data_IF_992552537196
#
_entry.id   IF_992552537196
#
_cell.length_a   1.000
_cell.length_b   1.000
_cell.length_c   1.000
_cell.angle_alpha   90.00
_cell.angle_beta   90.00
_cell.angle_gamma   90.00
#
_symmetry.space_group_name_H-M   'P 1'
#
loop_
_entity.id
_entity.type
_entity.pdbx_description
1 polymer ?
#
# COMPACT_ATOMS: atom_id res chain seq x y z
N UNK A 1 -3.34 -33.70 -26.20
CA UNK A 1 -4.68 -32.80 -25.70
C UNK A 1 -3.07 -31.69 -25.22
N UNK A 2 -3.46 -30.32 -25.21
CA UNK A 2 -2.59 -29.63 -24.57
C UNK A 2 -3.35 -28.81 -23.25
N UNK A 3 -2.10 -29.08 -22.33
CA UNK A 3 -2.97 -28.81 -20.73
C UNK A 3 -3.20 -27.41 -20.77
N UNK A 4 -4.02 -26.80 -21.03
CA UNK A 4 -4.26 -25.41 -20.29
C UNK A 4 -3.53 -24.79 -19.33
N UNK A 5 -2.56 -23.53 -19.69
CA UNK A 5 -1.05 -23.48 -18.42
C UNK A 5 -1.54 -22.96 -17.05
N UNK A 6 -1.50 -23.43 -16.26
CA UNK A 6 -1.80 -23.37 -14.80
C UNK A 6 -1.13 -21.63 -14.78
N UNK A 7 -3.00 -21.00 -14.84
CA UNK A 7 -2.26 -19.44 -14.12
C UNK A 7 -2.21 -19.10 -12.57
N UNK A 8 -1.33 -18.50 -12.15
CA UNK A 8 -1.41 -18.06 -10.52
C UNK A 8 -1.64 -17.49 -10.64
N UNK A 9 -2.59 -16.74 -9.64
CA UNK A 9 -2.83 -15.03 -9.15
C UNK A 9 -3.09 -15.19 -7.54
N UNK A 10 -2.19 -14.11 -7.37
CA UNK A 10 -0.93 -12.93 -7.86
C UNK A 10 0.14 -14.34 -8.53
N UNK A 11 0.63 -13.54 -9.44
CA UNK A 11 1.97 -14.39 -9.92
C UNK A 11 2.98 -14.91 -8.57
N UNK A 12 3.77 -15.60 -8.48
CA UNK A 12 5.18 -15.38 -7.39
C UNK A 12 6.03 -14.62 -7.88
N UNK A 13 6.17 -14.18 -7.11
CA UNK A 13 7.09 -12.67 -7.38
C UNK A 13 6.39 -11.33 -7.66
N UNK A 14 5.31 -11.18 -8.03
CA UNK A 14 4.55 -10.51 -8.96
C UNK A 14 5.41 -8.66 -8.50
N UNK A 15 5.51 -8.29 -7.42
CA UNK A 15 5.73 -7.46 -7.16
C UNK A 15 7.30 -6.91 -7.95
N UNK A 16 8.13 -7.99 -7.77
CA UNK A 16 9.83 -8.03 -8.52
C UNK A 16 9.43 -7.74 -9.30
N UNK A 17 8.54 -8.96 -10.65
CA UNK A 17 8.06 -9.14 -11.79
C UNK A 17 7.68 -7.93 -12.57
N UNK A 18 7.15 -6.82 -11.67
CA UNK A 18 6.44 -5.37 -12.54
C UNK A 18 7.14 -4.56 -11.74
N UNK A 19 8.32 -4.87 -11.68
CA UNK A 19 9.28 -3.53 -11.24
C UNK A 19 8.85 -2.80 -9.91
N UNK A 20 7.41 -3.42 -9.08
CA UNK A 20 6.90 -2.70 -7.63
C UNK A 20 8.05 -2.80 -6.60
N UNK A 21 8.83 -3.70 -6.70
CA UNK A 21 9.89 -3.95 -5.68
C UNK A 21 11.26 -4.07 -6.68
N UNK A 22 12.24 -3.47 -6.63
CA UNK A 22 13.48 -4.09 -6.50
C UNK A 22 14.12 -3.58 -4.98
N UNK A 23 14.63 -4.78 -4.98
CA UNK A 23 15.54 -5.27 -3.69
C UNK A 23 17.20 -4.83 -4.04
N UNK A 24 17.59 -3.90 -3.79
CA UNK A 24 19.13 -3.36 -4.02
C UNK A 24 20.19 -4.24 -2.66
N UNK A 25 21.16 -4.34 -2.95
CA UNK A 25 22.13 -4.82 -1.70
C UNK A 25 22.16 -3.61 -0.85
N UNK A 26 21.83 -3.66 0.96
CA UNK A 26 21.79 -2.95 1.71
C UNK A 26 23.08 -2.14 2.16
N UNK A 27 21.97 -0.37 2.72
CA UNK A 27 23.38 -0.07 2.88
C UNK A 27 23.92 0.25 3.93
N UNK A 28 24.63 1.12 4.47
CA UNK A 28 24.91 1.25 5.99
C UNK A 28 23.74 1.96 6.52
N UNK A 29 23.60 0.56 7.53
CA UNK A 29 22.14 0.95 8.34
C UNK A 29 22.17 2.22 9.81
N UNK A 30 21.42 3.29 9.46
CA UNK A 30 21.51 3.79 10.53
C UNK A 30 20.11 3.31 11.28
N UNK A 31 19.86 3.25 12.51
CA UNK A 31 19.18 2.44 13.18
C UNK A 31 18.27 3.70 14.15
N UNK A 32 18.63 5.07 14.33
CA UNK A 32 17.71 5.95 14.52
C UNK A 32 16.83 6.60 13.98
N UNK A 33 17.61 6.65 12.29
CA UNK A 33 16.51 6.90 11.24
C UNK A 33 15.81 5.77 10.96
N UNK A 34 16.15 4.64 10.92
CA UNK A 34 14.81 3.92 10.96
C UNK A 34 13.74 3.56 12.02
N UNK A 35 14.02 3.64 12.89
CA UNK A 35 13.21 3.93 13.67
C UNK A 35 11.83 5.63 13.81
N UNK A 36 12.39 6.27 13.23
CA UNK A 36 11.94 7.80 12.85
C UNK A 36 11.17 7.53 11.47
N UNK A 37 11.32 6.59 10.55
CA UNK A 37 10.70 6.29 9.57
C UNK A 37 9.55 4.97 9.94
N UNK A 38 10.01 4.09 10.52
CA UNK A 38 9.10 3.93 10.93
C UNK A 38 7.92 4.02 11.74
N UNK A 39 8.59 4.77 12.99
CA UNK A 39 6.93 5.22 14.04
C UNK A 39 6.57 6.22 12.84
N UNK A 40 6.68 7.00 11.77
CA UNK A 40 6.17 7.84 10.78
C UNK A 40 5.17 6.55 10.00
N UNK A 41 5.55 5.55 9.60
CA UNK A 41 4.38 4.49 8.90
C UNK A 41 3.58 3.65 10.14
N UNK A 42 3.66 3.88 11.16
CA UNK A 42 2.86 3.23 12.42
C UNK A 42 2.04 4.65 12.57
N UNK A 43 2.08 5.74 12.62
CA UNK A 43 1.38 6.96 12.85
C UNK A 43 0.32 6.38 11.90
N UNK A 44 0.69 6.33 10.45
CA UNK A 44 -0.15 6.55 9.35
C UNK A 44 -1.72 5.05 10.05
N UNK A 45 -0.65 3.99 9.94
CA UNK A 45 -1.25 2.97 9.99
C UNK A 45 -2.40 2.97 11.29
N UNK A 46 -2.46 3.59 12.81
CA UNK A 46 -2.85 3.97 13.61
C UNK A 46 -3.64 5.31 13.13
N UNK A 47 -3.48 6.33 12.45
CA UNK A 47 -4.52 6.96 11.95
C UNK A 47 -5.34 6.56 11.65
N UNK A 48 -5.16 5.80 10.54
CA UNK A 48 -6.16 4.78 9.58
C UNK A 48 -7.28 4.36 10.27
N UNK A 49 -6.39 3.14 10.95
CA UNK A 49 -7.51 2.22 11.83
C UNK A 49 -8.83 2.81 13.06
N UNK A 50 -7.90 4.05 13.41
CA UNK A 50 -8.64 4.81 14.47
C UNK A 50 -9.09 5.44 13.73
N UNK A 51 -9.63 6.04 12.77
CA UNK A 51 -10.28 6.94 11.81
C UNK A 51 -9.90 8.65 11.90
N UNK A 52 -8.70 8.99 12.22
CA UNK A 52 -7.92 10.06 12.89
C UNK A 52 -7.50 11.05 11.47
N UNK A 53 -8.48 11.73 10.83
CA UNK A 53 -7.82 12.45 9.52
C UNK A 53 -6.59 13.51 9.57
N UNK A 54 -6.63 13.59 11.79
CA UNK A 54 -6.01 14.67 12.09
C UNK A 54 -4.19 14.07 11.88
N UNK A 55 -4.27 13.07 12.62
CA UNK A 55 -2.76 11.94 13.07
C UNK A 55 -2.45 11.99 11.15
N UNK A 56 -3.32 11.15 10.28
CA UNK A 56 -3.25 10.55 8.68
C UNK A 56 -2.62 12.32 8.38
N UNK A 57 -3.08 13.14 8.70
CA UNK A 57 -2.28 14.73 7.79
C UNK A 57 -1.00 14.87 8.47
N UNK A 58 -0.59 14.35 9.24
CA UNK A 58 0.68 14.50 9.89
C UNK A 58 1.92 13.67 9.35
N UNK A 59 1.17 12.75 8.86
CA UNK A 59 1.75 11.92 7.79
C UNK A 59 2.70 11.86 6.59
N UNK A 60 2.07 12.51 5.84
CA UNK A 60 2.58 12.90 4.27
C UNK A 60 2.52 14.56 4.56
N UNK A 61 3.70 14.81 3.09
CA UNK A 61 3.99 15.81 2.53
C UNK A 61 2.81 16.58 1.80
N UNK A 62 2.58 17.82 1.62
CA UNK A 62 1.99 18.54 0.98
C UNK A 62 1.37 18.11 -0.56
N UNK A 63 2.30 17.30 -0.86
CA UNK A 63 2.56 16.98 -2.45
C UNK A 63 2.33 15.31 -2.85
N UNK A 64 2.25 14.73 -1.21
CA UNK A 64 2.34 13.46 -1.38
C UNK A 64 1.64 12.55 -2.33
N UNK A 65 1.76 11.80 -2.80
CA UNK A 65 1.45 10.62 -4.07
C UNK A 65 1.12 8.85 -3.07
N UNK A 66 -0.08 9.06 -3.76
CA UNK A 66 -0.62 7.29 -3.04
C UNK A 66 -0.95 6.53 -4.26
N UNK A 67 -0.47 5.17 -4.33
CA UNK A 67 -0.76 4.37 -5.53
C UNK A 67 -0.75 3.31 -5.31
N UNK A 68 -2.13 2.44 -5.62
CA UNK A 68 -2.34 1.24 -5.21
C UNK A 68 -2.08 0.41 -5.99
N UNK A 69 -1.38 -0.69 -5.84
CA UNK A 69 -1.48 -2.49 -7.15
C UNK A 69 -1.68 -3.35 -6.66
N UNK A 70 -3.14 -4.14 -6.76
CA UNK A 70 -3.48 -5.50 -6.82
C UNK A 70 -2.93 -6.80 -7.61
N UNK A 71 -1.57 -7.02 -7.24
CA UNK A 71 -1.60 -8.88 -7.67
C UNK A 71 -0.76 -8.45 -9.34
N UNK A 72 -0.20 -6.56 -9.24
CA UNK A 72 0.41 -6.60 -10.63
C UNK A 72 -1.32 -6.31 -11.58
N UNK A 73 -2.21 -6.48 -11.50
CA UNK A 73 -3.42 -6.50 -12.52
C UNK A 73 -4.41 -5.25 -12.41
N UNK A 74 -4.19 -4.62 -11.19
CA UNK A 74 -5.24 -3.47 -10.60
C UNK A 74 -4.69 -2.06 -10.51
N UNK A 75 -4.53 -0.66 -11.11
CA UNK A 75 -4.15 -0.41 -10.37
C UNK A 75 -5.31 0.67 -9.62
N UNK A 76 -4.76 1.41 -8.35
CA UNK A 76 -5.65 2.17 -7.95
C UNK A 76 -4.36 3.93 -7.52
N UNK A 77 -5.33 4.75 -7.99
CA UNK A 77 -4.48 6.16 -8.05
C UNK A 77 -3.85 6.51 -9.27
N UNK A 78 -3.20 6.95 -9.22
CA UNK A 78 -2.47 7.99 -8.40
C UNK A 78 -3.61 8.70 -7.92
N UNK A 79 -3.29 9.04 -6.19
CA UNK A 79 -3.73 10.29 -5.70
C UNK A 79 -2.77 11.14 -5.20
N UNK A 80 -2.61 12.05 -6.21
CA UNK A 80 -2.06 13.49 -5.72
C UNK A 80 -2.41 14.54 -5.14
N UNK A 81 -1.02 15.05 -3.71
CA UNK A 81 -1.54 16.39 -3.00
C UNK A 81 -1.88 14.95 -1.83
N UNK A 82 -1.85 15.92 -0.44
CA UNK A 82 -1.95 15.39 0.57
C UNK A 82 -3.66 15.14 0.61
N UNK A 83 -4.44 16.55 0.13
CA UNK A 83 -5.58 16.34 0.32
C UNK A 83 -6.31 15.61 -0.54
N UNK A 84 -5.78 14.91 -1.51
CA UNK A 84 -6.58 13.65 -2.23
C UNK A 84 -6.40 12.48 -2.00
N UNK A 85 -5.30 12.14 -1.13
CA UNK A 85 -4.90 11.28 -0.32
C UNK A 85 -5.34 11.08 0.90
N UNK A 86 -5.88 11.90 1.55
CA UNK A 86 -6.45 12.37 2.93
C UNK A 86 -7.82 11.88 2.37
N UNK A 87 -8.44 12.42 1.32
CA UNK A 87 -10.30 12.05 1.14
C UNK A 87 -10.14 11.12 0.59
N UNK A 88 -9.44 10.40 -0.25
CA UNK A 88 -9.84 8.70 -0.53
C UNK A 88 -9.24 8.06 0.68
N UNK A 89 -8.93 7.83 1.69
CA UNK A 89 -8.25 6.86 3.08
C UNK A 89 -9.85 7.27 3.62
N UNK A 90 -10.29 8.55 3.57
CA UNK A 90 -11.04 8.40 4.51
C UNK A 90 -12.52 8.07 4.21
N UNK A 91 -12.81 8.09 2.63
CA UNK A 91 -13.52 7.98 2.16
C UNK A 91 -14.32 6.66 2.50
N UNK A 92 -13.38 5.58 2.66
CA UNK A 92 -14.00 4.03 2.77
C UNK A 92 -14.20 3.95 4.47
N UNK A 93 -13.90 4.73 5.18
CA UNK A 93 -14.97 4.86 6.53
C UNK A 93 -16.19 4.68 6.76
N UNK A 94 -16.91 5.30 5.67
CA UNK A 94 -18.41 5.18 5.55
C UNK A 94 -19.08 4.18 5.19
N UNK A 95 -17.94 3.15 4.03
CA UNK A 95 -18.39 2.11 3.81
C UNK A 95 -18.01 0.80 4.71
N UNK A 96 -16.44 0.89 5.27
CA UNK A 96 -16.11 0.01 6.30
C UNK A 96 -16.94 -0.36 7.41
N UNK A 97 -17.49 -1.67 7.82
CA UNK A 97 -17.93 -1.88 9.18
C UNK A 97 -17.72 -2.79 9.72
N UNK A 98 -16.19 -3.12 10.13
CA UNK A 98 -14.71 -3.94 10.65
C UNK A 98 -14.09 -3.01 11.43
N UNK A 99 -13.36 -3.57 12.14
CA UNK A 99 -12.45 -2.58 12.99
C UNK A 99 -10.84 -3.46 12.54
N UNK A 100 -10.28 -1.97 11.33
CA UNK A 100 -9.23 -2.46 10.89
C UNK A 100 -8.02 -2.88 11.73
N UNK A 101 -6.56 -3.70 11.59
CA UNK A 101 -5.76 -3.24 12.13
C UNK A 101 -4.75 -3.78 10.56
N UNK A 102 -3.92 -2.40 10.61
CA UNK A 102 -2.35 -2.66 9.87
C UNK A 102 -1.75 -3.23 11.20
N UNK A 103 -1.11 -4.10 10.45
CA UNK A 103 0.27 -5.00 10.83
C UNK A 103 1.25 -4.49 10.23
N UNK A 104 1.98 -4.13 10.20
CA UNK A 104 3.36 -3.74 9.29
C UNK A 104 4.75 -4.38 9.87
N UNK A 105 5.12 -5.63 9.59
CA UNK A 105 6.82 -6.04 9.94
C UNK A 105 7.61 -5.62 9.09
N UNK A 106 8.67 -6.55 9.38
CA UNK A 106 9.97 -6.55 8.26
C UNK A 106 10.15 -5.35 7.61
N UNK A 107 10.43 -4.35 8.56
CA UNK A 107 10.72 -2.50 7.78
C UNK A 107 11.96 -2.76 7.64
N UNK A 108 12.53 -2.64 6.26
CA UNK A 108 14.05 -2.27 6.17
C UNK A 108 14.49 -0.99 5.17
N UNK A 109 14.95 0.17 5.46
CA UNK A 109 15.60 1.06 4.81
C UNK A 109 16.12 0.79 3.51
N UNK A 110 15.53 0.85 2.79
CA UNK A 110 16.70 0.63 1.45
C UNK A 110 17.73 1.86 1.06
N UNK A 111 17.60 3.00 1.36
CA UNK A 111 18.27 4.07 0.91
C UNK A 111 18.22 5.70 1.61
N UNK A 112 18.74 5.96 2.05
CA UNK A 112 18.79 7.30 3.15
C UNK A 112 19.77 8.10 2.80
N UNK A 113 19.60 9.44 2.64
CA UNK A 113 20.02 10.69 2.45
C UNK A 113 20.02 11.65 3.62
N UNK A 114 20.55 12.57 3.12
CA UNK A 114 20.43 14.01 4.56
C UNK A 114 19.03 14.32 4.56
N UNK A 115 18.26 14.52 3.27
CA UNK A 115 16.86 14.66 3.53
C UNK A 115 15.81 13.78 2.66
N UNK A 116 16.22 12.69 2.47
CA UNK A 116 15.09 11.60 1.67
C UNK A 116 15.46 10.43 1.66
N UNK A 117 14.74 9.43 2.27
CA UNK A 117 14.79 8.19 2.23
C UNK A 117 13.68 6.99 2.07
N UNK A 118 13.68 5.60 1.58
CA UNK A 118 13.10 5.03 1.23
C UNK A 118 13.38 3.68 1.80
N UNK A 119 11.69 3.39 2.09
CA UNK A 119 11.75 2.18 3.24
C UNK A 119 10.65 0.79 2.63
N UNK A 120 10.79 -0.07 2.70
CA UNK A 120 9.58 -1.04 2.49
C UNK A 120 9.54 -2.05 4.45
N UNK A 121 7.73 -2.46 4.09
CA UNK A 121 7.19 -2.70 4.96
C UNK A 121 6.59 -4.02 4.30
N UNK A 122 6.61 -5.21 5.19
CA UNK A 122 5.29 -6.03 4.67
C UNK A 122 3.83 -5.52 5.63
N UNK A 123 2.79 -5.68 4.91
CA UNK A 123 1.67 -5.48 5.53
C UNK A 123 1.05 -6.89 5.84
N UNK A 124 -0.13 -7.23 6.74
CA UNK A 124 -0.89 -7.58 7.22
C UNK A 124 -2.30 -6.55 7.46
N UNK A 125 -3.34 -6.78 6.77
CA UNK A 125 -4.57 -5.90 7.21
C UNK A 125 -5.78 -6.93 7.71
N UNK A 126 -5.92 -6.83 9.34
CA UNK A 126 -6.68 -7.43 9.75
C UNK A 126 -8.04 -7.20 9.79
N UNK A 127 -9.25 -7.23 9.64
CA UNK A 127 -10.32 -7.02 10.08
C UNK A 127 -11.50 -7.92 11.30
N UNK A 128 -11.81 -7.20 12.01
CA UNK A 128 -13.32 -7.33 13.23
C UNK A 128 -13.93 -7.11 13.22
N UNK A 129 -15.28 -8.02 13.32
CA UNK A 129 -16.43 -7.65 13.47
C UNK A 129 -16.97 -8.30 14.58
N UNK A 130 -18.10 -8.51 15.28
CA UNK A 130 -18.83 -9.04 16.03
C UNK A 130 -18.48 -10.19 16.12
N UNK A 131 -18.67 -11.20 14.59
CA UNK A 131 -18.45 -12.31 14.44
C UNK A 131 -17.51 -13.76 14.60
N UNK A 132 -16.03 -12.14 14.16
CA UNK A 132 -14.87 -13.05 13.97
C UNK A 132 -13.69 -11.31 13.55
N UNK A 133 -13.00 -12.37 13.92
CA UNK A 133 -11.15 -11.32 13.48
C UNK A 133 -10.72 -12.50 12.20
N UNK A 134 -10.14 -11.56 10.52
CA UNK A 134 -9.73 -12.34 9.90
C UNK A 134 -8.83 -11.55 9.14
N UNK A 135 -8.11 -11.87 8.42
CA UNK A 135 -6.75 -11.52 7.41
C UNK A 135 -7.95 -11.00 5.79
N UNK A 136 -7.83 -9.62 5.77
CA UNK A 136 -8.33 -9.20 5.04
C UNK A 136 -7.74 -8.92 3.48
N UNK A 137 -6.58 -8.58 3.58
CA UNK A 137 -4.78 -8.24 2.62
C UNK A 137 -3.77 -8.59 2.98
N UNK A 138 -3.03 -8.99 2.33
CA UNK A 138 -1.44 -8.86 2.55
C UNK A 138 -1.09 -8.52 1.69
N UNK A 139 0.46 -7.82 1.68
CA UNK A 139 1.18 -7.21 0.95
C UNK A 139 2.16 -6.53 1.15
N UNK A 140 2.65 -5.32 0.38
CA UNK A 140 3.79 -4.59 0.93
C UNK A 140 3.39 -3.31 1.03
N UNK A 141 4.32 -2.55 1.50
CA UNK A 141 4.48 -1.00 1.41
C UNK A 141 5.87 -0.40 0.68
N UNK A 142 6.05 0.28 -0.04
CA UNK A 142 7.20 1.05 -0.20
C UNK A 142 7.11 2.80 -0.01
N UNK A 143 7.64 3.02 0.79
CA UNK A 143 7.51 4.38 1.37
C UNK A 143 8.85 5.75 0.42
N UNK A 144 8.56 6.38 -0.07
CA UNK A 144 9.61 7.40 0.23
C UNK A 144 9.54 8.53 1.49
N UNK A 145 10.01 8.52 1.73
CA UNK A 145 10.24 9.93 2.89
C UNK A 145 10.64 10.96 2.66
N UNK A 146 10.88 12.54 2.89
CA UNK A 146 11.14 13.57 3.20
C UNK A 146 11.31 14.48 4.34
N UNK A 147 12.31 14.78 4.62
CA UNK A 147 12.84 15.35 5.71
C UNK A 147 11.83 17.20 5.51
N UNK A 148 11.21 17.52 6.12
CA UNK A 148 10.37 18.61 5.90
C UNK A 148 11.66 20.11 6.81
N UNK A 149 11.02 21.43 6.58
CA UNK A 149 11.38 21.96 6.67
C UNK A 149 11.40 22.65 8.33
N UNK A 150 10.50 22.14 8.88
CA UNK A 150 9.39 21.60 10.31
C UNK A 150 10.61 20.63 11.24
N UNK A 151 11.58 20.38 10.29
CA UNK A 151 12.67 18.81 11.08
C UNK A 151 11.78 17.73 11.28
N UNK A 152 10.93 17.67 10.38
CA UNK A 152 9.87 15.93 10.60
C UNK A 152 9.88 15.50 9.33
N UNK A 153 9.97 14.22 9.65
CA UNK A 153 10.10 13.30 8.23
C UNK A 153 8.60 12.85 7.78
N UNK A 154 8.15 12.96 6.21
CA UNK A 154 6.98 12.41 6.56
C UNK A 154 6.83 11.91 4.86
N UNK A 155 5.69 11.35 4.47
CA UNK A 155 5.88 10.18 3.46
C UNK A 155 5.71 11.17 2.14
N UNK A 156 6.64 10.80 1.82
CA UNK A 156 6.12 11.86 0.03
C UNK A 156 6.01 11.04 -1.31
N UNK A 157 5.68 9.68 -0.77
CA UNK A 157 4.83 8.71 -1.36
C UNK A 157 5.07 7.32 -0.99
N UNK A 158 3.51 7.19 -1.02
CA UNK A 158 3.10 5.49 -0.92
C UNK A 158 2.69 4.18 -1.57
N UNK A 159 3.62 3.48 -1.96
CA UNK A 159 2.46 2.55 -3.06
C UNK A 159 2.72 1.52 -2.03
N UNK A 160 1.44 0.98 -2.17
CA UNK A 160 0.94 -0.45 -1.55
C UNK A 160 0.47 -1.11 -2.31
N UNK A 161 1.15 -1.90 -2.18
CA UNK A 161 1.12 -4.05 -3.50
C UNK A 161 0.05 -4.69 -2.34
N UNK A 162 -1.03 -5.39 -3.06
CA UNK A 162 -2.19 -6.30 -2.60
C UNK A 162 -1.71 -7.73 -3.37
N UNK A 163 -1.57 -8.29 -2.41
CA UNK A 163 -2.03 -9.88 -2.95
C UNK A 163 -2.90 -10.53 -3.24
N UNK A 164 -4.00 -10.11 -2.49
CA UNK A 164 -5.13 -10.19 -2.86
C UNK A 164 -6.48 -8.79 -2.83
N UNK A 165 -7.28 -8.83 -3.63
CA UNK A 165 -8.01 -7.78 -3.56
C UNK A 165 -8.57 -7.45 -2.21
N UNK A 166 -8.56 -6.09 -2.20
CA UNK A 166 -9.36 -5.72 -0.57
C UNK A 166 -10.78 -5.51 -0.76
N UNK A 167 -11.46 -6.05 -2.29
CA UNK A 167 -12.48 -5.95 -2.47
C UNK A 167 -13.29 -6.92 -2.45
N UNK A 168 -15.13 -7.34 -2.79
CA UNK A 168 -15.69 -8.61 -2.80
C UNK A 168 -16.00 -8.74 -4.03
N UNK A 169 -15.58 -8.82 -5.18
CA UNK A 169 -16.24 -8.98 -6.49
C UNK A 169 -15.55 -8.38 -7.43
N UNK A 170 -15.62 -9.05 -8.48
CA UNK A 170 -14.34 -8.68 -9.92
C UNK A 170 -14.89 -7.66 -10.48
N UNK A 171 -14.04 -6.58 -10.19
CA UNK A 171 -13.80 -5.79 -11.21
C UNK A 171 -14.75 -5.36 -12.32
N UNK A 172 -14.94 -6.16 -13.61
CA UNK A 172 -15.47 -6.28 -14.40
C UNK A 172 -16.83 -6.05 -14.13
N UNK A 173 -17.66 -6.80 -12.82
CA UNK A 173 -18.31 -6.64 -12.26
C UNK A 173 -19.24 -5.42 -11.51
N UNK A 174 -18.15 -4.74 -11.25
CA UNK A 174 -18.31 -3.44 -10.37
C UNK A 174 -19.16 -2.24 -11.32
N UNK A 175 -20.05 -1.74 -10.32
CA UNK A 175 -20.66 -0.07 -11.26
C UNK A 175 -19.75 0.79 -11.02
N UNK A 176 -19.71 2.05 -11.91
CA UNK A 176 -19.15 2.83 -12.17
C UNK A 176 -18.65 3.26 -11.31
N UNK A 177 -19.44 4.46 -10.03
CA UNK A 177 -19.36 4.54 -9.26
C UNK A 177 -18.28 3.69 -7.69
N UNK A 178 -18.61 2.04 -8.18
CA UNK A 178 -17.68 1.73 -7.38
C UNK A 178 -16.44 1.55 -7.46
N UNK A 179 -16.26 1.54 -8.79
CA UNK A 179 -14.48 1.59 -8.99
C UNK A 179 -14.08 2.52 -9.16
N UNK A 180 -14.69 3.75 -8.82
CA UNK A 180 -14.30 5.48 -8.27
C UNK A 180 -14.48 5.39 -7.30
N UNK A 181 -15.37 4.73 -5.93
CA UNK A 181 -15.22 4.31 -4.63
C UNK A 181 -13.70 3.79 -4.22
N UNK A 182 -13.11 2.82 -5.26
CA UNK A 182 -12.06 2.10 -4.97
C UNK A 182 -10.79 2.91 -5.36
N UNK A 183 -11.17 4.16 -6.36
CA UNK A 183 -10.14 4.45 -6.85
C UNK A 183 -8.99 4.00 -8.22
N UNK A 184 -10.08 3.37 -8.76
CA UNK A 184 -9.38 2.19 -9.94
C UNK A 184 -8.95 2.71 -11.38
N UNK A 185 -8.10 3.06 -11.35
CA UNK A 185 -7.69 3.60 -12.90
C UNK A 185 -7.42 2.66 -14.23
N UNK A 186 -6.68 1.84 -13.74
CA UNK A 186 -6.32 0.55 -14.83
C UNK A 186 -6.91 -0.68 -13.97
N UNK A 187 -7.22 -1.88 -15.33
CA UNK A 187 -7.19 -3.33 -14.65
C UNK A 187 -7.21 -4.11 -16.11
N UNK A 188 -6.40 -5.02 -15.94
CA UNK A 188 -5.64 -6.13 -16.82
C UNK A 188 -5.60 -7.45 -16.05
N UNK A 189 -6.37 -8.30 -15.87
CA UNK A 189 -6.26 -9.32 -15.44
C UNK A 189 -5.25 -10.38 -16.30
N UNK A 190 -5.15 -10.14 -17.50
CA UNK A 190 -4.77 -10.95 -18.62
C UNK A 190 -2.93 -10.57 -19.03
N UNK A 191 -2.14 -9.70 -18.66
CA UNK A 191 -1.26 -9.33 -18.40
C UNK A 191 -0.33 -10.98 -18.06
N UNK A 192 0.80 -11.47 -18.92
CA UNK A 192 0.76 -12.51 -18.75
C UNK A 192 0.94 -13.37 -17.34
N UNK A 193 0.19 -13.58 -16.51
CA UNK A 193 0.94 -14.88 -15.12
C UNK A 193 1.13 -16.12 -15.71
N UNK A 194 1.61 -16.72 -16.78
CA UNK A 194 2.44 -17.92 -17.02
C UNK A 194 3.55 -17.84 -16.67
N UNK A 195 4.07 -18.98 -15.61
CA UNK A 195 5.22 -18.56 -15.54
C UNK A 195 6.25 -18.67 -16.60
N UNK A 196 7.47 -18.71 -16.89
CA UNK A 196 8.59 -18.31 -17.81
C UNK A 196 9.29 -19.74 -17.51
N UNK A 197 9.44 -20.80 -18.12
CA UNK A 197 10.44 -22.24 -17.58
C UNK A 197 11.78 -22.00 -17.44
#
# INVERSE_FOLDING_TARGET
MSATPRRFRPRPAWAHRDEAINLEPHPPLDLSLQAVLADRLYRYCWGFDERRPDVLEETFTHDAVWVGNVMGETRVGPLEGRDAVLAYLSNFWQHQRDQRRHVVTNVIVESAGPTTARMRAYLLLVGSTRAKTALEAAGFYTLDYRLEADGRWRISRLDAGFDVPFWSMEVEEMEPWVRDLFGITHHNPDASNVPRP
#
